data_IF_130854839362
#
_entry.id   IF_130854839362
#
_cell.length_a   1.000
_cell.length_b   1.000
_cell.length_c   1.000
_cell.angle_alpha   90.00
_cell.angle_beta   90.00
_cell.angle_gamma   90.00
#
_symmetry.space_group_name_H-M   'P 1'
#
loop_
_entity.id
_entity.type
_entity.pdbx_description
1 polymer ?
#
# COMPACT_ATOMS: atom_id res chain seq x y z
N UNK A 1 -11.04 24.16 13.33
CA UNK A 1 -11.30 23.28 11.99
C UNK A 1 -10.30 22.55 11.91
N UNK A 2 -9.19 22.79 11.56
CA UNK A 2 -7.93 22.47 11.24
C UNK A 2 -7.05 21.39 11.88
N UNK A 3 -7.37 21.89 13.36
CA UNK A 3 -6.71 21.02 15.02
C UNK A 3 -7.46 19.33 15.02
N UNK A 4 -8.99 20.13 14.58
CA UNK A 4 -9.43 18.51 15.09
C UNK A 4 -9.59 17.74 13.95
N UNK A 5 -8.81 17.94 12.80
CA UNK A 5 -9.03 16.87 11.51
C UNK A 5 -7.20 16.20 12.13
N UNK A 6 -6.78 17.03 12.06
CA UNK A 6 -5.07 16.20 12.65
C UNK A 6 -5.34 15.30 13.78
N UNK A 7 -6.33 15.47 14.92
CA UNK A 7 -6.64 14.71 15.74
C UNK A 7 -7.30 13.79 15.24
N UNK A 8 -8.05 13.60 14.59
CA UNK A 8 -9.19 12.73 13.57
C UNK A 8 -8.58 11.90 12.78
N UNK A 9 -7.20 11.95 12.29
CA UNK A 9 -6.70 11.53 11.49
C UNK A 9 -5.46 10.26 12.26
N UNK A 10 -5.56 10.54 13.71
CA UNK A 10 -4.52 9.85 14.80
C UNK A 10 -3.08 9.78 14.46
N UNK A 11 -2.31 10.75 14.20
CA UNK A 11 -1.15 11.23 13.55
C UNK A 11 -0.32 10.78 14.92
N UNK A 12 0.76 10.24 14.95
CA UNK A 12 1.73 10.01 16.07
C UNK A 12 2.84 10.71 15.95
N UNK A 13 3.60 10.27 16.88
CA UNK A 13 4.86 11.22 16.61
C UNK A 13 6.43 10.14 16.16
N UNK A 14 5.96 8.72 15.95
CA UNK A 14 7.11 7.71 15.48
C UNK A 14 6.32 6.29 15.23
N UNK A 15 7.01 5.49 14.73
CA UNK A 15 6.19 4.17 14.61
C UNK A 15 7.78 3.50 15.29
N UNK A 16 7.38 2.03 15.74
CA UNK A 16 8.00 1.29 16.72
C UNK A 16 8.73 0.31 15.79
N UNK A 17 7.76 -0.41 14.47
CA UNK A 17 7.73 -1.54 13.89
C UNK A 17 7.95 -0.52 12.99
N UNK A 18 8.43 -1.78 11.81
CA UNK A 18 8.64 -1.08 10.39
C UNK A 18 7.08 -1.16 9.78
N UNK A 19 6.67 -0.14 8.87
CA UNK A 19 5.44 0.48 8.63
C UNK A 19 5.51 -1.07 7.20
N UNK A 20 4.30 -1.87 7.27
CA UNK A 20 3.83 -2.52 6.53
C UNK A 20 3.17 -1.89 5.27
N UNK A 21 3.83 -2.32 4.10
CA UNK A 21 3.04 -1.76 2.84
C UNK A 21 2.79 -2.77 2.20
N UNK A 22 1.43 -3.57 2.02
CA UNK A 22 1.02 -4.73 1.00
C UNK A 22 1.15 -4.28 -0.08
N UNK A 23 1.44 -5.37 -0.98
CA UNK A 23 2.09 -5.43 -2.52
C UNK A 23 1.25 -6.85 -2.85
N UNK A 24 0.18 -6.93 -4.22
CA UNK A 24 0.02 -8.20 -4.75
C UNK A 24 1.08 -8.46 -5.89
N UNK A 25 1.87 -7.26 -6.05
CA UNK A 25 2.89 -7.82 -7.21
C UNK A 25 3.72 -8.53 -6.67
N UNK A 26 4.15 -9.97 -6.37
CA UNK A 26 5.22 -10.47 -5.84
C UNK A 26 6.57 -10.84 -6.11
N UNK A 27 6.27 -9.88 -7.69
CA UNK A 27 7.92 -10.10 -7.78
C UNK A 27 8.66 -8.22 -7.27
N UNK A 28 7.21 -7.29 -7.16
CA UNK A 28 8.08 -6.62 -6.12
C UNK A 28 8.15 -6.66 -4.92
N UNK A 29 7.36 -7.48 -4.29
CA UNK A 29 8.04 -8.07 -2.78
C UNK A 29 9.41 -8.77 -2.89
N UNK A 30 9.48 -9.51 -3.51
CA UNK A 30 10.85 -10.74 -3.84
C UNK A 30 12.17 -9.79 -4.01
N UNK A 31 11.84 -8.74 -5.01
CA UNK A 31 12.74 -7.66 -5.09
C UNK A 31 12.88 -6.73 -4.47
N UNK A 32 12.27 -6.32 -3.28
CA UNK A 32 12.46 -5.48 -2.36
C UNK A 32 13.27 -5.84 -1.15
N UNK A 33 13.28 -7.32 -0.92
CA UNK A 33 13.60 -8.18 0.03
C UNK A 33 15.14 -8.73 -0.23
N UNK A 34 15.86 -8.29 -1.80
CA UNK A 34 16.83 -9.08 -1.92
C UNK A 34 17.87 -8.01 -2.40
N UNK A 35 18.78 -8.20 -1.57
CA UNK A 35 20.57 -7.52 -2.02
C UNK A 35 20.73 -7.36 -3.09
N UNK A 36 21.28 -8.93 -3.66
CA UNK A 36 21.53 -8.82 -5.02
C UNK A 36 20.54 -8.21 -5.88
N UNK A 37 22.08 -7.16 -6.55
CA UNK A 37 21.35 -6.83 -8.62
C UNK A 37 21.16 -8.47 -9.28
N UNK A 38 20.15 -8.63 -10.16
CA UNK A 38 20.36 -9.60 -10.99
C UNK A 38 20.07 -9.41 -12.20
N UNK A 39 20.45 -9.35 -13.35
CA UNK A 39 20.44 -8.92 -14.58
C UNK A 39 18.53 -8.89 -15.04
N UNK A 40 17.62 -9.51 -14.31
CA UNK A 40 15.75 -9.18 -14.52
C UNK A 40 15.69 -7.51 -13.67
N UNK A 41 16.80 -7.11 -12.93
CA UNK A 41 15.88 -5.75 -12.34
C UNK A 41 16.99 -4.50 -12.96
N UNK A 42 18.14 -5.29 -14.01
CA UNK A 42 18.64 -3.85 -15.28
C UNK A 42 17.53 -2.96 -15.30
N UNK A 43 16.34 -3.39 -15.41
CA UNK A 43 15.42 -2.03 -16.41
C UNK A 43 14.64 -1.71 -15.14
N UNK A 44 15.15 -2.07 -13.69
CA UNK A 44 14.43 -1.08 -12.67
C UNK A 44 14.77 0.36 -12.48
N UNK A 45 13.80 1.26 -12.49
CA UNK A 45 14.74 2.93 -12.58
C UNK A 45 15.02 2.79 -11.12
N UNK A 46 16.40 3.69 -10.91
CA UNK A 46 16.91 3.90 -9.67
C UNK A 46 16.04 4.66 -8.73
N UNK A 47 14.59 4.92 -9.14
CA UNK A 47 14.24 5.86 -8.22
C UNK A 47 13.50 4.70 -7.53
N UNK A 48 13.48 3.83 -8.16
CA UNK A 48 12.75 2.33 -6.95
C UNK A 48 14.01 2.03 -5.95
N UNK A 49 14.94 1.99 -6.13
CA UNK A 49 16.13 1.56 -4.64
C UNK A 49 15.59 2.17 -3.93
N UNK A 50 14.86 3.51 -3.68
CA UNK A 50 14.43 4.08 -2.29
C UNK A 50 13.91 2.76 -1.65
N UNK A 51 12.87 2.19 -1.99
CA UNK A 51 11.90 0.87 -1.68
C UNK A 51 13.07 -0.28 -0.69
N UNK A 52 14.19 -0.24 -1.80
CA UNK A 52 15.07 -1.30 -1.25
C UNK A 52 15.84 -0.76 0.10
N UNK A 53 16.21 0.16 0.06
CA UNK A 53 17.06 1.01 1.18
C UNK A 53 15.96 1.29 2.33
N UNK A 54 14.58 1.76 2.24
CA UNK A 54 13.83 1.51 3.28
C UNK A 54 14.13 0.11 4.34
N UNK A 55 13.59 -0.88 3.04
CA UNK A 55 13.81 -2.06 3.55
C UNK A 55 14.53 -2.63 4.36
N UNK A 56 15.67 -2.33 4.03
CA UNK A 56 16.93 -2.91 4.63
C UNK A 56 17.52 -1.76 5.85
N UNK A 57 17.02 -0.74 6.03
CA UNK A 57 16.71 -0.02 7.06
C UNK A 57 15.69 -0.55 8.12
N UNK A 58 14.70 -1.13 7.83
CA UNK A 58 13.68 -1.84 8.94
C UNK A 58 12.49 -0.45 9.07
N UNK A 59 12.49 0.44 8.08
CA UNK A 59 11.90 1.61 8.09
C UNK A 59 10.52 0.81 7.87
N UNK A 60 10.12 0.23 6.76
CA UNK A 60 9.01 -0.39 5.98
C UNK A 60 9.44 -1.65 5.83
N UNK A 61 8.36 -3.10 5.97
CA UNK A 61 7.92 -4.31 5.07
C UNK A 61 7.92 -3.94 4.08
N UNK A 62 7.67 -5.03 3.29
CA UNK A 62 6.77 -5.30 2.07
C UNK A 62 6.57 -6.26 2.19
N UNK A 63 5.07 -6.76 2.33
CA UNK A 63 3.94 -7.84 1.90
C UNK A 63 3.07 -8.20 1.01
N UNK A 64 3.30 -9.60 0.99
CA UNK A 64 2.35 -10.11 -0.15
C UNK A 64 1.13 -10.38 -0.03
N UNK A 65 0.11 -9.64 -0.34
CA UNK A 65 -1.84 -9.68 -0.40
C UNK A 65 -2.20 -10.68 -1.72
N UNK A 66 -3.11 -10.79 -1.52
CA UNK A 66 -4.18 -11.79 -3.09
C UNK A 66 -4.64 -10.06 -4.06
N UNK A 67 -4.59 -10.36 -4.77
CA UNK A 67 -5.63 -9.19 -5.54
C UNK A 67 -6.70 -8.97 -5.17
N UNK A 68 -7.14 -9.90 -5.17
CA UNK A 68 -8.85 -9.78 -4.34
C UNK A 68 -8.73 -8.96 -3.50
N UNK A 69 -7.12 -9.16 -2.60
CA UNK A 69 -7.85 -8.02 -1.41
C UNK A 69 -6.56 -6.87 -1.40
N UNK A 70 -6.72 -6.11 -2.52
CA UNK A 70 -5.62 -5.50 -2.97
C UNK A 70 -6.88 -3.99 -2.60
N UNK A 71 -7.36 -3.22 -2.45
CA UNK A 71 -8.02 -2.27 -1.91
C UNK A 71 -8.03 -1.42 -2.41
N UNK A 72 -6.69 -1.13 -3.66
CA UNK A 72 -6.17 0.25 -3.84
C UNK A 72 -6.10 -0.22 -5.23
N UNK A 73 -6.93 -1.28 -5.79
CA UNK A 73 -6.92 -1.36 -7.16
C UNK A 73 -7.99 -0.96 -8.22
N UNK A 74 -9.03 -0.50 -7.50
CA UNK A 74 -10.07 0.89 -7.50
C UNK A 74 -9.15 1.88 -8.12
N UNK A 75 -7.95 2.67 -7.19
CA UNK A 75 -7.51 3.67 -7.73
C UNK A 75 -6.35 3.85 -8.45
N UNK A 76 -5.86 3.08 -9.21
CA UNK A 76 -4.92 2.48 -10.32
C UNK A 76 -5.56 1.78 -11.37
N UNK A 77 -6.41 1.20 -11.24
CA UNK A 77 -6.64 0.24 -12.36
C UNK A 77 -8.49 0.49 -13.11
N UNK A 78 -8.51 -0.22 -14.41
CA UNK A 78 -10.40 0.38 -14.52
C UNK A 78 -10.45 -1.58 -14.46
N UNK A 79 -11.51 -1.02 -13.48
CA UNK A 79 -11.97 -2.81 -12.83
C UNK A 79 -13.32 -3.02 -13.52
N UNK A 80 -13.32 -4.63 -13.96
CA UNK A 80 -15.11 -4.61 -13.47
C UNK A 80 -15.84 -4.52 -12.78
N UNK A 81 -17.23 -4.24 -12.67
CA UNK A 81 -17.85 -4.16 -11.94
C UNK A 81 -17.93 -4.32 -10.21
N UNK A 82 -18.39 -5.55 -10.13
CA UNK A 82 -18.13 -6.75 -9.19
C UNK A 82 -16.62 -6.91 -8.87
N UNK A 83 -15.61 -6.48 -9.06
CA UNK A 83 -14.67 -6.56 -8.72
C UNK A 83 -14.17 -4.56 -7.92
N UNK A 84 -14.47 -3.99 -8.80
CA UNK A 84 -14.43 -2.60 -7.93
C UNK A 84 -15.45 -2.92 -6.49
N UNK A 85 -16.56 -2.96 -7.17
CA UNK A 85 -17.56 -2.78 -5.61
C UNK A 85 -17.07 -3.44 -4.30
N UNK A 86 -16.54 -4.79 -4.94
CA UNK A 86 -16.29 -5.53 -3.58
C UNK A 86 -14.74 -5.05 -2.68
N UNK A 87 -13.75 -4.12 -3.67
CA UNK A 87 -12.60 -3.33 -3.41
C UNK A 87 -13.26 -2.48 -2.34
N UNK A 88 -14.25 -1.78 -3.15
CA UNK A 88 -14.45 -0.06 -2.15
C UNK A 88 -14.86 -0.20 -0.97
N UNK A 89 -16.12 -1.08 -1.08
CA UNK A 89 -16.62 -1.93 -0.01
C UNK A 89 -15.78 -2.19 1.58
N UNK A 90 -14.71 -2.82 0.94
CA UNK A 90 -13.38 -3.45 2.00
C UNK A 90 -12.83 -2.57 2.01
N UNK A 91 -12.57 -1.38 1.42
CA UNK A 91 -12.01 0.11 1.89
C UNK A 91 -13.12 0.78 2.52
N UNK A 92 -13.99 0.42 2.82
CA UNK A 92 -14.76 1.54 4.51
C UNK A 92 -15.35 2.66 3.45
N UNK A 93 -15.87 2.75 1.93
CA UNK A 93 -16.05 3.87 1.37
C UNK A 93 -17.61 3.37 1.38
N UNK A 94 -18.68 4.56 2.14
CA UNK A 94 -19.86 4.14 2.50
C UNK A 94 -20.60 5.44 1.52
N UNK A 95 -21.88 5.18 1.51
CA UNK A 95 -22.64 6.14 -0.05
C UNK A 95 -22.80 7.12 1.32
N UNK A 96 -22.86 8.57 1.32
CA UNK A 96 -22.94 10.10 2.12
C UNK A 96 -24.26 9.32 2.61
N UNK A 97 -25.63 8.92 1.95
CA UNK A 97 -26.72 8.25 2.53
C UNK A 97 -27.05 7.76 3.75
N UNK A 98 -26.00 6.80 3.38
CA UNK A 98 -25.47 5.31 4.48
C UNK A 98 -25.19 5.95 5.90
N UNK A 99 -24.40 6.83 6.00
CA UNK A 99 -24.11 6.99 7.67
C UNK A 99 -25.17 7.91 8.37
N UNK A 100 -25.46 6.95 8.58
CA UNK A 100 -26.67 7.57 9.74
C UNK A 100 -26.06 7.93 10.95
N UNK A 101 -26.77 9.56 11.31
CA UNK A 101 -26.11 10.24 12.74
C UNK A 101 -25.99 9.13 13.81
#
# INVERSE_FOLDING_TARGET
MAANFVTQLRIVDGIEKPLRINCDNKAAELYSKNNRSSSKSKHIDIKFLVVKERVQSLQVSIEHISTNSMIADPLTKGLPPKVYHEHVTHMGVVHIDDVSE
#
